data_IF_387628027882
#
_entry.id   IF_387628027882
#
_cell.length_a   1.000
_cell.length_b   1.000
_cell.length_c   1.000
_cell.angle_alpha   90.00
_cell.angle_beta   90.00
_cell.angle_gamma   90.00
#
_symmetry.space_group_name_H-M   'P 1'
#
loop_
_entity.id
_entity.type
_entity.pdbx_description
1 polymer ?
#
# COMPACT_ATOMS: atom_id res chain seq x y z
N UNK A 1 -8.26 -15.57 7.60
CA UNK A 1 -7.68 -15.36 6.40
C UNK A 1 -6.31 -15.42 6.28
N UNK A 2 -5.85 -15.58 5.39
CA UNK A 2 -4.33 -15.26 5.02
C UNK A 2 -4.08 -14.17 4.16
N UNK A 3 -2.88 -12.98 4.88
CA UNK A 3 -3.44 -11.60 4.33
C UNK A 3 -1.59 -11.08 4.00
N UNK A 4 -1.46 -10.63 2.85
CA UNK A 4 0.25 -10.23 2.59
C UNK A 4 0.01 -9.02 2.41
N UNK A 5 0.73 -7.81 3.77
CA UNK A 5 0.85 -6.92 3.17
C UNK A 5 1.94 -6.42 2.80
N UNK A 6 2.52 -5.48 2.05
CA UNK A 6 3.82 -4.72 2.03
C UNK A 6 3.86 -3.27 2.80
N UNK A 7 5.03 -2.63 3.11
CA UNK A 7 4.74 -1.35 4.11
C UNK A 7 4.12 -1.49 5.48
N UNK A 8 4.50 -2.66 6.50
CA UNK A 8 4.37 -2.86 7.41
C UNK A 8 4.96 -2.23 8.61
N UNK A 9 5.94 -1.50 8.82
CA UNK A 9 7.01 -0.97 9.87
C UNK A 9 6.13 0.25 10.21
N UNK A 10 5.08 1.16 9.36
CA UNK A 10 4.67 2.12 9.56
C UNK A 10 3.45 2.32 8.87
N UNK A 11 2.89 3.44 9.40
CA UNK A 11 1.97 4.54 8.34
C UNK A 11 0.96 3.41 8.19
N UNK A 12 0.49 3.41 6.77
CA UNK A 12 -1.17 2.96 6.60
C UNK A 12 -1.08 1.28 6.55
N UNK A 13 -0.22 0.87 5.83
CA UNK A 13 0.13 -0.76 6.38
C UNK A 13 0.04 -1.39 7.33
N UNK A 14 0.58 -0.22 8.53
CA UNK A 14 0.91 -1.00 10.18
C UNK A 14 -0.50 -1.02 10.35
N UNK A 15 -1.34 0.18 10.28
CA UNK A 15 -2.71 0.28 10.98
C UNK A 15 -3.88 -0.48 10.18
N UNK A 16 -3.23 -1.34 8.79
CA UNK A 16 -4.10 -2.22 7.91
C UNK A 16 -3.73 -3.54 8.51
N UNK A 17 -2.69 -3.94 8.94
CA UNK A 17 -2.04 -5.24 9.72
C UNK A 17 -2.59 -5.13 10.84
N UNK A 18 -2.65 -4.02 11.95
CA UNK A 18 -3.26 -4.17 13.21
C UNK A 18 -4.65 -4.49 13.13
N UNK A 19 -5.33 -3.81 11.88
CA UNK A 19 -6.93 -3.94 12.18
C UNK A 19 -7.09 -5.53 11.55
N UNK A 20 -6.35 -6.02 10.35
CA UNK A 20 -6.35 -7.59 10.20
C UNK A 20 -6.16 -8.16 11.82
N UNK A 21 -5.33 -7.97 11.95
CA UNK A 21 -5.03 -8.95 13.59
C UNK A 21 -5.79 -8.65 14.43
N UNK A 22 -6.24 -7.95 14.77
CA UNK A 22 -7.59 -7.59 15.54
C UNK A 22 -9.13 -8.43 15.12
N UNK A 23 -9.24 -7.99 13.91
CA UNK A 23 -10.04 -9.19 13.41
C UNK A 23 -9.61 -10.41 13.29
N UNK A 24 -8.30 -11.01 13.82
CA UNK A 24 -8.25 -13.12 14.11
C UNK A 24 -7.76 -13.37 12.94
N UNK A 25 -6.92 -12.93 11.69
CA UNK A 25 -6.17 -12.56 10.36
C UNK A 25 -5.00 -13.35 10.73
N UNK A 26 -4.51 -14.20 10.08
CA UNK A 26 -3.29 -13.89 10.01
C UNK A 26 -2.32 -13.16 8.95
N UNK A 27 -1.30 -12.17 9.25
CA UNK A 27 -0.84 -11.20 8.52
C UNK A 27 0.70 -11.44 8.36
N UNK A 28 0.92 -11.68 7.14
CA UNK A 28 2.70 -11.68 6.61
C UNK A 28 2.62 -10.25 6.37
N UNK A 29 3.61 -9.20 6.85
CA UNK A 29 4.09 -8.17 6.60
C UNK A 29 5.16 -8.50 6.00
N UNK A 30 5.68 -7.40 4.59
CA UNK A 30 6.65 -7.43 3.91
C UNK A 30 7.14 -5.84 4.69
N UNK A 31 8.40 -5.46 4.59
CA UNK A 31 9.22 -4.04 4.93
C UNK A 31 10.33 -4.38 4.84
N UNK A 32 11.27 -3.17 4.45
CA UNK A 32 12.76 -3.13 4.46
C UNK A 32 13.05 -2.85 6.23
N UNK A 33 12.60 -2.28 6.74
CA UNK A 33 12.74 -1.95 8.17
C UNK A 33 12.28 -2.93 9.33
N UNK A 34 12.74 -3.49 10.60
CA UNK A 34 12.23 -3.95 10.83
C UNK A 34 10.57 -3.80 11.65
N UNK A 35 9.76 -4.60 11.93
CA UNK A 35 8.51 -4.19 12.41
C UNK A 35 8.61 -4.36 14.26
N UNK A 36 7.19 -3.01 14.55
CA UNK A 36 7.29 -3.49 15.88
C UNK A 36 5.62 -3.56 16.41
N UNK A 37 5.16 -4.73 15.70
CA UNK A 37 4.11 -5.57 15.32
C UNK A 37 4.25 -6.75 16.42
N UNK A 38 3.76 -7.02 17.72
CA UNK A 38 4.35 -8.20 18.35
C UNK A 38 2.53 -8.96 18.27
N UNK A 39 2.64 -10.01 17.72
CA UNK A 39 0.65 -10.61 17.74
C UNK A 39 1.65 -11.81 17.21
N UNK A 40 0.69 -13.18 17.63
CA UNK A 40 1.00 -14.40 17.30
C UNK A 40 0.75 -14.82 15.82
N UNK A 41 -0.17 -14.15 15.40
CA UNK A 41 -0.79 -14.51 14.14
C UNK A 41 0.04 -13.37 12.85
N UNK A 42 0.81 -12.37 13.55
CA UNK A 42 1.65 -11.64 12.65
C UNK A 42 3.45 -12.62 12.31
N UNK A 43 3.61 -12.46 11.27
CA UNK A 43 4.62 -13.02 10.60
C UNK A 43 5.70 -11.06 9.73
N UNK A 44 6.77 -10.92 10.15
CA UNK A 44 7.39 -10.45 9.69
C UNK A 44 8.85 -10.77 8.42
N UNK A 45 8.74 -10.19 7.16
CA UNK A 45 9.45 -10.73 6.66
C UNK A 45 10.44 -9.50 5.96
N UNK A 46 11.84 -9.23 6.56
CA UNK A 46 12.91 -8.26 6.05
C UNK A 46 13.18 -8.41 5.08
N UNK A 47 12.96 -7.61 3.63
CA UNK A 47 12.74 -7.47 2.63
C UNK A 47 12.44 -6.17 1.73
N UNK A 48 13.38 -6.03 0.72
CA UNK A 48 13.15 -4.69 -0.12
C UNK A 48 12.52 -5.15 -1.61
N UNK A 49 11.09 -4.88 -1.37
CA UNK A 49 10.13 -5.31 -3.15
C UNK A 49 10.68 -4.94 -4.30
N UNK A 50 11.62 -4.71 -4.31
CA UNK A 50 12.51 -4.54 -5.43
C UNK A 50 13.60 -5.53 -5.68
N UNK A 51 13.71 -6.14 -4.63
CA UNK A 51 14.43 -8.06 -5.27
C UNK A 51 13.87 -8.64 -5.25
N UNK A 52 13.00 -8.66 -6.80
CA UNK A 52 12.14 -9.86 -6.74
C UNK A 52 13.28 -11.25 -6.99
N UNK A 53 14.41 -11.50 -6.92
CA UNK A 53 15.36 -13.08 -7.18
C UNK A 53 15.38 -13.32 -5.51
N UNK A 54 15.43 -12.45 -5.11
CA UNK A 54 14.73 -13.09 -3.28
C UNK A 54 13.80 -13.16 -2.66
N UNK A 55 12.92 -13.14 -3.16
CA UNK A 55 11.24 -13.22 -3.01
C UNK A 55 11.35 -14.78 -2.51
N UNK A 56 10.77 -14.99 -1.15
CA UNK A 56 10.78 -16.19 -0.34
C UNK A 56 9.33 -17.31 -1.09
N UNK A 57 9.48 -18.33 -0.97
CA UNK A 57 8.07 -19.49 -1.45
C UNK A 57 7.49 -18.98 -0.30
N UNK A 58 6.58 -19.11 -0.38
CA UNK A 58 5.17 -18.66 0.58
C UNK A 58 3.80 -19.89 0.37
N UNK A 59 3.53 -19.86 1.62
CA UNK A 59 1.91 -20.54 1.00
C UNK A 59 0.71 -19.15 0.65
N UNK A 60 -0.29 -19.29 -0.29
CA UNK A 60 -1.17 -19.38 -0.99
C UNK A 60 -1.66 -18.01 0.29
N UNK A 61 -1.93 -16.69 -0.53
CA UNK A 61 -2.61 -16.00 0.56
C UNK A 61 -4.14 -15.54 -0.14
N UNK A 62 -5.04 -15.28 0.68
CA UNK A 62 -6.55 -14.80 0.38
C UNK A 62 -6.68 -13.30 0.18
N UNK A 63 -5.15 -12.67 0.12
CA UNK A 63 -5.61 -11.65 -0.15
C UNK A 63 -4.23 -10.90 -0.07
N UNK A 64 -4.01 -9.62 -0.80
CA UNK A 64 -2.42 -9.16 -0.86
C UNK A 64 -2.55 -7.61 -1.54
N UNK A 65 -1.94 -7.02 -0.36
CA UNK A 65 -2.46 -5.35 0.15
C UNK A 65 -0.80 -5.05 -0.60
N UNK A 66 -0.82 -4.16 -1.52
CA UNK A 66 0.61 -3.29 -1.78
C UNK A 66 0.32 -2.25 -1.50
N UNK A 67 1.03 -1.56 -0.62
CA UNK A 67 0.94 -0.91 0.06
C UNK A 67 2.63 -0.05 0.57
N UNK A 68 3.46 -0.83 0.39
CA UNK A 68 5.11 -0.19 0.24
C UNK A 68 4.87 1.09 -0.73
N UNK A 69 5.48 2.00 -0.35
CA UNK A 69 5.78 3.25 -1.10
C UNK A 69 6.59 4.24 -0.50
N UNK A 70 6.77 5.00 -1.55
CA UNK A 70 7.96 6.51 -1.03
C UNK A 70 7.60 7.34 -2.23
N UNK A 71 8.20 8.75 -1.68
CA UNK A 71 7.99 9.89 -2.25
C UNK A 71 9.24 10.55 -2.09
N UNK A 72 9.90 10.32 -3.18
CA UNK A 72 11.74 10.46 -3.16
C UNK A 72 11.84 10.07 -4.87
N UNK A 73 13.15 10.41 -5.01
CA UNK A 73 13.68 9.55 -6.71
C UNK A 73 13.90 8.11 -7.02
N UNK A 74 12.99 7.44 -6.21
CA UNK A 74 12.67 5.99 -6.41
C UNK A 74 11.21 5.52 -6.51
N UNK A 75 10.65 6.07 -6.69
CA UNK A 75 9.26 5.76 -6.86
C UNK A 75 8.86 5.32 -7.89
N UNK A 76 9.40 5.31 -8.93
CA UNK A 76 8.67 4.39 -9.89
C UNK A 76 10.03 2.58 -9.79
N UNK A 77 10.65 2.41 -9.23
CA UNK A 77 11.19 1.07 -9.15
C UNK A 77 10.72 0.73 -7.55
N UNK A 78 10.15 1.54 -6.19
CA UNK A 78 9.63 1.19 -5.22
C UNK A 78 7.54 0.81 -5.87
N UNK A 79 7.37 2.20 -5.97
CA UNK A 79 5.79 2.36 -5.73
C UNK A 79 4.81 1.36 -7.35
N UNK A 80 5.59 1.55 -8.52
CA UNK A 80 5.58 0.59 -9.56
C UNK A 80 6.25 -0.67 -9.70
N UNK A 81 7.11 -0.82 -10.17
CA UNK A 81 7.93 -2.18 -10.37
C UNK A 81 7.80 -3.03 -9.23
N UNK A 82 8.03 -2.73 -7.78
CA UNK A 82 7.97 -3.65 -6.77
C UNK A 82 6.34 -4.02 -6.48
N UNK A 83 5.48 -2.95 -6.76
CA UNK A 83 3.82 -3.60 -6.61
C UNK A 83 3.86 -4.55 -7.55
N UNK A 84 4.26 -4.46 -8.55
CA UNK A 84 4.44 -5.44 -9.90
C UNK A 84 4.49 -6.78 -9.44
N UNK A 85 6.15 -6.43 -8.57
CA UNK A 85 6.78 -7.75 -8.68
C UNK A 85 6.18 -8.57 -7.61
N UNK A 86 5.32 -8.42 -6.11
CA UNK A 86 4.81 -8.71 -5.23
C UNK A 86 3.40 -9.34 -6.07
N UNK A 87 2.60 -8.14 -6.89
CA UNK A 87 1.43 -8.90 -7.41
C UNK A 87 1.36 -10.22 -7.88
N UNK A 88 2.54 -10.43 -8.96
CA UNK A 88 3.04 -11.26 -10.07
C UNK A 88 3.00 -12.52 -8.89
N UNK A 89 3.91 -12.20 -8.17
CA UNK A 89 4.75 -13.48 -7.56
C UNK A 89 3.09 -13.67 -6.65
N UNK A 90 1.96 -13.15 -5.88
CA UNK A 90 1.49 -13.42 -4.86
C UNK A 90 0.63 -13.23 -4.68
N UNK A 91 0.09 -12.47 -5.86
CA UNK A 91 -1.54 -11.90 -6.00
C UNK A 91 -2.29 -12.42 -7.13
N UNK A 92 -1.51 -13.04 -7.78
CA UNK A 92 -1.89 -14.19 -9.20
C UNK A 92 -2.08 -15.49 -9.40
N UNK A 93 -3.05 -15.84 -8.37
CA UNK A 93 -3.41 -17.57 -8.56
C UNK A 93 -4.69 -17.85 -8.16
N UNK A 94 -5.25 -19.25 -8.55
CA UNK A 94 -6.98 -19.78 -8.16
C UNK A 94 -7.24 -19.45 -6.67
N UNK A 95 -6.52 -19.31 -5.78
CA UNK A 95 -7.05 -19.11 -4.09
C UNK A 95 -7.10 -17.79 -4.09
N UNK A 96 -6.95 -16.66 -4.90
CA UNK A 96 -6.93 -15.38 -4.20
C UNK A 96 -8.43 -15.06 -4.39
N UNK A 97 -8.53 -13.98 -3.41
CA UNK A 97 -9.74 -13.22 -3.05
C UNK A 97 -10.12 -11.88 -3.60
N UNK A 98 -8.71 -11.69 -3.00
CA UNK A 98 -8.94 -9.66 -3.55
C UNK A 98 -7.49 -9.54 -3.79
N UNK A 99 -6.95 -8.17 -4.46
CA UNK A 99 -5.62 -7.56 -4.29
C UNK A 99 -6.47 -5.95 -4.10
N UNK A 100 -5.80 -5.70 -3.42
CA UNK A 100 -5.75 -3.97 -3.26
C UNK A 100 -4.44 -3.09 -3.55
N UNK A 101 -4.43 -2.13 -4.02
CA UNK A 101 -3.32 -0.92 -4.29
C UNK A 101 -3.28 -0.32 -3.71
N UNK A 102 -2.15 0.45 -2.85
CA UNK A 102 -2.90 2.18 -2.18
C UNK A 102 -2.17 2.77 -3.37
N UNK A 103 -2.93 3.26 -3.95
CA UNK A 103 -2.91 4.84 -4.81
C UNK A 103 -2.76 5.86 -4.42
N UNK A 104 -2.51 6.77 -5.23
CA UNK A 104 -3.24 8.11 -4.71
C UNK A 104 -3.80 8.97 -5.02
N UNK A 105 -4.66 9.88 -4.91
CA UNK A 105 -5.52 10.97 -5.84
C UNK A 105 -4.38 11.89 -6.58
N UNK A 106 -3.14 11.85 -6.93
CA UNK A 106 -1.71 12.86 -7.48
C UNK A 106 -1.97 11.73 -8.67
N UNK A 107 -2.13 10.48 -8.42
CA UNK A 107 -2.18 9.76 -9.82
C UNK A 107 -3.35 9.64 -10.83
N UNK A 108 -4.27 10.04 -10.03
CA UNK A 108 -5.86 10.89 -10.62
C UNK A 108 -5.21 12.24 -11.08
N UNK A 109 -5.09 13.47 -10.77
CA UNK A 109 -5.21 14.49 -10.96
C UNK A 109 -3.53 15.76 -11.52
N UNK A 110 -2.15 14.45 -11.26
CA UNK A 110 -1.28 14.78 -11.94
C UNK A 110 -0.56 15.85 -10.96
N UNK A 111 -1.03 15.96 -9.52
CA UNK A 111 -0.33 17.22 -8.49
C UNK A 111 1.08 16.25 -7.61
N UNK A 112 2.01 17.16 -7.19
CA UNK A 112 2.76 15.99 -6.69
C UNK A 112 4.26 16.34 -7.52
N UNK A 113 4.84 15.19 -7.24
CA UNK A 113 6.30 14.91 -7.88
C UNK A 113 6.31 14.08 -9.07
N UNK A 114 6.86 14.47 -10.17
CA UNK A 114 6.56 13.75 -11.73
C UNK A 114 6.44 12.33 -11.43
N UNK A 115 7.85 12.22 -11.22
CA UNK A 115 7.59 10.37 -10.61
C UNK A 115 7.11 9.70 -10.15
N UNK A 116 6.25 10.23 -8.59
CA UNK A 116 5.49 10.15 -7.84
C UNK A 116 4.08 9.74 -8.36
N UNK A 117 3.74 10.37 -9.08
CA UNK A 117 2.75 11.26 -9.93
C UNK A 117 2.41 10.07 -11.35
N UNK A 118 3.54 9.54 -12.00
CA UNK A 118 3.50 8.73 -12.99
C UNK A 118 3.77 7.25 -12.20
N UNK A 119 4.13 6.87 -11.19
CA UNK A 119 4.42 5.50 -10.26
C UNK A 119 2.95 5.20 -9.99
N UNK A 120 1.80 6.27 -9.37
CA UNK A 120 0.31 5.74 -9.00
C UNK A 120 -0.28 6.02 -10.39
N UNK A 121 0.15 6.87 -11.01
CA UNK A 121 -0.94 6.46 -12.47
C UNK A 121 -1.11 5.01 -12.92
N UNK A 122 0.27 4.80 -13.05
CA UNK A 122 0.73 2.99 -13.11
C UNK A 122 0.10 2.31 -12.46
N UNK A 123 0.38 2.52 -11.03
CA UNK A 123 -0.67 1.38 -10.62
C UNK A 123 -2.35 1.46 -10.84
N UNK A 124 -2.93 2.87 -10.61
CA UNK A 124 -4.24 2.64 -11.26
C UNK A 124 -5.10 1.67 -12.55
N UNK A 125 -3.43 1.94 -13.74
CA UNK A 125 -3.66 1.09 -14.88
C UNK A 125 -3.50 -0.24 -14.43
N UNK A 126 -2.70 -0.53 -13.19
CA UNK A 126 -1.93 -1.77 -13.41
C UNK A 126 -3.41 -2.47 -12.87
N UNK A 127 -3.96 -1.62 -11.50
CA UNK A 127 -4.95 -2.45 -11.41
C UNK A 127 -5.89 -2.86 -11.93
N UNK A 128 -6.46 -2.17 -12.76
CA UNK A 128 -7.54 -2.89 -13.88
C UNK A 128 -6.79 -3.98 -14.72
N UNK A 129 -5.64 -4.06 -14.94
CA UNK A 129 -4.99 -4.94 -15.72
C UNK A 129 -5.21 -6.55 -14.57
N UNK A 130 -4.74 -6.37 -13.36
CA UNK A 130 -4.79 -7.35 -12.31
C UNK A 130 -6.66 -8.65 -11.97
N UNK A 131 -7.66 -6.77 -12.40
CA UNK A 131 -8.94 -7.09 -11.68
C UNK A 131 -9.34 -8.25 -13.04
N UNK A 132 -8.62 -7.71 -14.82
CA UNK A 132 -9.10 -8.58 -15.29
C UNK A 132 -8.44 -10.14 -16.04
N UNK A 133 -7.19 -10.25 -15.04
CA UNK A 133 -6.55 -11.22 -15.14
C UNK A 133 -6.97 -12.34 -13.65
N UNK A 134 -7.82 -12.16 -12.55
CA UNK A 134 -8.17 -12.84 -11.17
C UNK A 134 -9.46 -13.10 -11.70
N UNK A 135 -10.12 -12.25 -12.39
CA UNK A 135 -11.58 -12.03 -12.80
C UNK A 135 -12.14 -13.50 -13.08
N UNK A 136 -11.27 -14.71 -13.66
CA UNK A 136 -11.29 -16.12 -13.47
C UNK A 136 -11.36 -16.40 -12.16
N UNK A 137 -11.02 -16.40 -11.33
CA UNK A 137 -11.09 -16.94 -10.20
C UNK A 137 -12.14 -16.40 -9.33
N UNK A 138 -12.82 -15.63 -9.40
CA UNK A 138 -13.91 -15.14 -9.02
C UNK A 138 -13.37 -13.52 -8.05
N UNK A 139 -12.29 -13.50 -8.09
CA UNK A 139 -11.32 -12.23 -7.40
C UNK A 139 -11.51 -11.13 -7.88
N UNK A 140 -11.63 -9.92 -6.93
CA UNK A 140 -11.43 -8.69 -7.34
C UNK A 140 -10.21 -8.24 -7.29
N UNK A 141 -9.72 -6.87 -7.87
CA UNK A 141 -8.59 -6.17 -7.76
C UNK A 141 -9.35 -4.54 -7.97
N UNK A 142 -8.80 -3.94 -6.34
CA UNK A 142 -9.07 -2.44 -6.41
C UNK A 142 -8.36 -1.90 -5.92
N UNK A 143 -8.45 -0.33 -6.24
CA UNK A 143 -7.64 1.04 -5.35
C UNK A 143 -7.78 1.64 -4.38
N UNK A 144 -7.51 2.20 -3.60
CA UNK A 144 -7.70 3.34 -2.65
C UNK A 144 -6.71 4.29 -2.66
N UNK A 145 -7.19 5.44 -3.34
CA UNK A 145 -6.51 6.53 -4.05
C UNK A 145 -6.16 7.11 -2.76
N UNK A 146 -5.84 7.62 -1.65
CA UNK A 146 -6.02 8.60 -0.28
C UNK A 146 -5.27 9.66 -1.04
N UNK A 147 -5.99 10.88 -0.96
CA UNK A 147 -5.23 12.23 -0.45
C UNK A 147 -4.36 12.27 0.54
N UNK A 148 -4.42 13.64 1.24
CA UNK A 148 -3.20 13.44 2.77
C UNK A 148 -3.86 12.30 3.64
N UNK A 149 -2.90 11.83 4.14
CA UNK A 149 -3.14 10.65 5.48
C UNK A 149 -2.29 11.23 6.70
N UNK A 150 -2.28 11.33 7.53
CA UNK A 150 -1.13 11.73 8.75
C UNK A 150 -0.49 10.74 9.76
N UNK A 151 0.63 10.75 8.28
CA UNK A 151 1.94 9.56 8.68
C UNK A 151 3.32 10.44 8.72
N UNK A 152 4.26 9.65 9.38
CA UNK A 152 5.66 9.81 9.12
C UNK A 152 6.38 10.30 7.99
N UNK A 153 5.64 9.78 6.32
CA UNK A 153 5.68 10.37 5.13
C UNK A 153 5.61 11.86 4.82
N UNK A 154 4.53 12.01 5.43
CA UNK A 154 3.94 13.54 5.34
C UNK A 154 4.12 14.19 6.50
N UNK A 155 5.46 14.04 7.61
CA UNK A 155 5.75 14.81 8.93
C UNK A 155 5.85 16.46 8.01
N UNK A 156 6.83 15.76 7.52
CA UNK A 156 7.68 17.52 6.84
C UNK A 156 6.51 18.95 6.53
N UNK A 157 5.27 18.15 5.51
CA UNK A 157 4.59 19.55 5.48
C UNK A 157 3.45 19.47 6.29
N UNK A 158 3.27 18.35 7.56
CA UNK A 158 2.47 18.90 8.78
C UNK A 158 2.61 19.62 9.72
N UNK A 159 4.53 19.86 9.57
CA UNK A 159 5.10 20.53 10.43
C UNK A 159 5.34 21.98 9.88
N UNK A 160 5.13 22.16 8.10
CA UNK A 160 5.64 23.41 7.96
C UNK A 160 4.06 23.97 7.83
N UNK A 161 3.40 24.89 8.69
CA UNK A 161 2.61 25.45 8.79
C UNK A 161 2.22 26.60 7.66
N UNK A 162 2.95 26.90 6.58
CA UNK A 162 2.58 28.25 5.79
C UNK A 162 2.01 26.63 4.67
N UNK A 163 2.54 25.96 4.29
CA UNK A 163 2.29 24.35 3.27
C UNK A 163 1.37 24.09 3.64
N UNK A 164 1.22 23.55 5.27
CA UNK A 164 -0.07 23.10 5.76
C UNK A 164 -1.30 24.03 5.24
N UNK A 165 -1.40 25.44 5.72
CA UNK A 165 -2.50 25.88 5.62
C UNK A 165 -2.63 25.83 4.18
N UNK A 166 -1.78 26.36 2.66
CA UNK A 166 -2.57 26.24 1.44
C UNK A 166 -2.58 24.53 1.14
N UNK A 167 -3.08 23.77 1.93
CA UNK A 167 -3.06 22.51 1.54
C UNK A 167 -4.68 22.44 2.10
N UNK A 168 -4.92 22.63 3.30
CA UNK A 168 -6.00 23.06 3.80
C UNK A 168 -7.24 23.65 3.62
N UNK A 169 -6.87 24.94 2.98
CA UNK A 169 -7.48 26.07 2.07
C UNK A 169 -8.12 25.01 1.00
N UNK A 170 -7.12 23.76 -0.11
CA UNK A 170 -7.71 22.53 -0.80
C UNK A 170 -8.38 21.94 -0.99
N UNK A 171 -8.44 21.88 0.43
CA UNK A 171 -8.99 20.61 1.28
C UNK A 171 -10.11 20.75 1.20
N UNK A 172 -11.16 20.19 0.46
CA UNK A 172 -12.66 20.29 1.04
C UNK A 172 -13.13 20.08 2.47
N UNK A 173 -12.38 18.57 3.23
CA UNK A 173 -13.27 18.58 4.78
C UNK A 173 -11.89 19.09 5.74
N UNK A 174 -11.34 19.42 5.05
CA UNK A 174 -9.97 20.91 6.15
C UNK A 174 -9.40 19.94 6.64
N UNK A 175 -8.96 18.98 7.05
CA UNK A 175 -8.48 17.83 7.21
C UNK A 175 -8.01 16.94 6.57
N UNK A 176 -7.04 16.17 6.67
CA UNK A 176 -6.43 14.71 6.38
C UNK A 176 -6.78 13.62 7.48
N UNK A 177 -6.77 12.83 6.47
CA UNK A 177 -7.37 11.27 7.23
C UNK A 177 -6.63 10.73 8.01
N UNK A 178 -6.63 10.07 9.29
CA UNK A 178 -6.12 9.42 10.08
C UNK A 178 -5.78 7.89 9.86
N UNK A 179 -4.55 7.26 10.52
CA UNK A 179 -4.27 5.73 9.81
C UNK A 179 -5.91 5.18 10.46
N UNK A 180 -6.07 4.94 11.35
CA UNK A 180 -7.41 4.22 11.15
C UNK A 180 -8.48 4.25 10.56
N UNK A 181 -8.77 5.62 10.34
CA UNK A 181 -9.74 5.89 9.02
C UNK A 181 -9.16 5.62 7.87
N UNK A 182 -7.91 5.57 7.23
CA UNK A 182 -7.95 4.78 6.22
C UNK A 182 -7.49 2.80 6.10
N UNK A 183 -7.06 2.22 7.39
CA UNK A 183 -7.45 1.04 7.79
C UNK A 183 -8.70 0.96 7.45
N UNK A 184 -9.69 1.17 7.93
CA UNK A 184 -11.53 1.15 7.93
C UNK A 184 -11.94 0.90 6.41
N UNK A 185 -11.43 1.11 5.33
CA UNK A 185 -11.37 0.97 4.25
C UNK A 185 -10.88 -0.15 3.44
#
# INVERSE_FOLDING_TARGET
MRVLITGTSSGIGKGIADKFLKEGHYVTGIDRKESNIQHNCYTHISMDIRDKVHYPELEPFDIVINNAGVQNEEDIDINLKGTIHITEKYGIHPGIRAVLMIGSASGHNGSEFPEYVASKGGVLAYTKNVALRIAKYGATCNSLDFGGVLTELNRPVMEDKKLWNEIMEQTPLKRWMTVEEAADW
#
